data_IF_719263846040
#
_entry.id   IF_719263846040
#
_cell.length_a   1.000
_cell.length_b   1.000
_cell.length_c   1.000
_cell.angle_alpha   90.00
_cell.angle_beta   90.00
_cell.angle_gamma   90.00
#
_symmetry.space_group_name_H-M   'P 1'
#
loop_
_entity.id
_entity.type
_entity.pdbx_description
1 polymer ?
#
# COMPACT_ATOMS: atom_id res chain seq x y z
N UNK A 1 68.90 -7.52 7.13
CA UNK A 1 69.49 -7.81 8.47
C UNK A 1 67.96 -7.43 9.56
N UNK A 2 67.74 -8.43 10.12
CA UNK A 2 66.62 -8.23 11.06
C UNK A 2 67.01 -7.99 12.10
N UNK A 3 65.87 -6.96 12.99
CA UNK A 3 65.52 -7.19 14.33
C UNK A 3 64.06 -6.93 14.60
N UNK A 4 63.56 -8.13 15.20
CA UNK A 4 61.98 -8.24 15.57
C UNK A 4 62.47 -8.01 17.35
N UNK A 5 61.67 -7.26 18.20
CA UNK A 5 60.16 -7.61 18.71
C UNK A 5 60.07 -6.31 19.95
N UNK A 6 58.38 -5.95 20.09
CA UNK A 6 57.93 -6.68 21.27
C UNK A 6 56.53 -5.52 21.02
N UNK A 7 55.52 -6.43 21.08
CA UNK A 7 53.89 -5.82 21.86
C UNK A 7 54.31 -5.84 23.26
N UNK A 8 53.86 -4.81 23.38
CA UNK A 8 53.12 -4.24 25.08
C UNK A 8 51.82 -3.02 24.90
N UNK A 9 50.95 -3.88 25.71
CA UNK A 9 50.20 -3.07 26.79
C UNK A 9 48.92 -2.33 25.75
N UNK A 10 47.58 -3.08 26.21
CA UNK A 10 46.68 -2.60 26.03
C UNK A 10 45.78 -1.39 26.85
N UNK A 11 46.15 -0.17 26.35
CA UNK A 11 45.34 1.06 26.96
C UNK A 11 44.62 1.56 26.21
N UNK A 12 43.11 1.62 26.43
CA UNK A 12 41.82 2.24 26.17
C UNK A 12 41.78 3.45 25.88
N UNK A 13 42.25 4.11 24.65
CA UNK A 13 42.62 5.57 24.39
C UNK A 13 40.93 6.11 24.41
N UNK A 14 40.83 7.25 25.38
CA UNK A 14 39.55 7.86 25.79
C UNK A 14 39.78 9.01 25.00
N UNK A 15 39.20 9.29 24.11
CA UNK A 15 39.03 9.76 22.77
C UNK A 15 38.17 11.17 23.57
N UNK A 16 39.20 11.96 24.45
CA UNK A 16 38.23 12.92 25.07
C UNK A 16 37.95 14.06 23.55
N UNK A 17 37.36 14.48 23.07
CA UNK A 17 36.89 14.91 21.81
C UNK A 17 36.63 16.54 22.74
N UNK A 18 37.49 17.82 23.19
CA UNK A 18 37.23 18.85 22.96
C UNK A 18 36.64 19.53 22.12
N UNK A 19 34.99 19.84 22.40
CA UNK A 19 34.52 20.91 21.50
C UNK A 19 34.72 21.81 21.92
N UNK A 20 35.38 22.86 21.36
CA UNK A 20 35.40 24.72 21.15
C UNK A 20 34.05 25.03 20.43
N UNK A 21 33.40 25.24 21.78
CA UNK A 21 32.42 26.15 21.31
C UNK A 21 32.46 27.17 20.04
N UNK A 22 32.21 27.38 18.88
CA UNK A 22 32.07 28.84 18.33
C UNK A 22 31.35 29.79 18.82
N UNK A 23 31.38 31.30 18.85
CA UNK A 23 30.64 32.29 19.45
C UNK A 23 29.55 32.37 18.60
N UNK A 24 28.55 32.77 19.26
CA UNK A 24 27.35 32.52 18.87
C UNK A 24 26.76 33.32 17.91
N UNK A 25 27.46 33.96 16.81
CA UNK A 25 27.07 34.94 15.54
C UNK A 25 27.11 34.26 14.48
N UNK A 26 27.91 32.98 14.07
CA UNK A 26 28.35 32.62 12.84
C UNK A 26 27.03 31.19 12.85
N UNK A 27 25.74 31.10 13.53
CA UNK A 27 24.84 30.27 12.91
C UNK A 27 24.23 30.68 11.46
N UNK A 28 24.73 30.38 10.30
CA UNK A 28 24.69 31.13 9.02
C UNK A 28 23.42 29.74 8.67
N UNK A 29 22.24 30.37 8.35
CA UNK A 29 20.70 28.99 8.18
C UNK A 29 21.59 27.61 7.43
N UNK A 30 22.46 27.76 6.60
CA UNK A 30 22.90 26.48 6.01
C UNK A 30 24.15 25.37 7.20
N UNK A 31 24.02 26.25 7.97
CA UNK A 31 24.84 25.37 9.21
C UNK A 31 23.81 24.16 9.72
N UNK A 32 22.48 25.25 10.11
CA UNK A 32 21.65 24.32 10.76
C UNK A 32 20.95 23.16 10.00
N UNK A 33 20.52 23.59 8.91
CA UNK A 33 20.01 22.84 8.01
C UNK A 33 20.94 21.44 7.38
N UNK A 34 22.25 21.83 7.29
CA UNK A 34 22.95 21.04 7.31
C UNK A 34 23.21 19.08 8.65
N UNK A 35 23.38 20.52 9.73
CA UNK A 35 23.33 19.57 10.87
C UNK A 35 21.95 18.94 10.97
N UNK A 36 20.59 19.09 10.90
CA UNK A 36 19.22 18.40 11.07
C UNK A 36 19.57 17.50 9.66
N UNK A 37 19.94 17.55 8.13
CA UNK A 37 19.78 16.32 7.40
C UNK A 37 20.67 15.55 7.92
N UNK A 38 22.11 15.94 8.69
CA UNK A 38 22.97 14.99 9.07
C UNK A 38 22.67 13.58 10.53
N UNK A 39 21.85 14.67 11.04
CA UNK A 39 20.97 13.68 12.02
C UNK A 39 19.58 12.93 11.84
N UNK A 40 18.84 13.48 10.49
CA UNK A 40 18.14 12.59 9.84
C UNK A 40 18.42 11.73 9.12
N UNK A 41 19.61 12.09 8.70
CA UNK A 41 20.70 10.82 7.60
C UNK A 41 21.30 9.55 8.87
N UNK A 42 21.75 10.46 10.38
CA UNK A 42 22.67 9.53 10.58
C UNK A 42 21.17 8.64 11.49
N UNK A 43 19.72 8.94 11.62
CA UNK A 43 18.47 8.20 12.33
C UNK A 43 18.32 7.21 11.15
N UNK A 44 18.10 7.59 10.11
CA UNK A 44 17.84 6.83 8.84
C UNK A 44 18.51 5.79 8.46
N UNK A 45 19.92 5.84 8.87
CA UNK A 45 21.15 5.08 8.13
C UNK A 45 21.13 3.61 9.62
N UNK A 46 20.53 4.09 10.41
CA UNK A 46 20.14 2.93 11.50
C UNK A 46 19.86 1.39 11.51
N UNK A 47 20.26 0.25 11.54
CA UNK A 47 20.07 -0.29 10.50
C UNK A 47 18.88 -1.88 11.51
N UNK A 48 17.93 -0.66 11.78
CA UNK A 48 16.81 -1.86 12.10
C UNK A 48 15.89 -0.77 11.40
N UNK A 49 15.70 -1.69 10.53
CA UNK A 49 14.11 -2.27 9.78
C UNK A 49 13.14 -2.47 10.41
N UNK A 50 12.28 -1.48 11.34
CA UNK A 50 11.24 -1.42 11.82
C UNK A 50 10.20 -2.46 11.13
N UNK A 51 9.99 -3.46 11.73
CA UNK A 51 8.29 -4.64 11.16
C UNK A 51 7.35 -3.57 11.23
N UNK A 52 6.15 -3.67 10.44
CA UNK A 52 5.38 -3.15 10.14
C UNK A 52 4.34 -2.85 11.53
N UNK A 53 4.07 -2.04 12.01
CA UNK A 53 2.93 -2.26 13.44
C UNK A 53 1.91 -3.64 13.47
N UNK A 54 1.12 -4.03 14.51
CA UNK A 54 0.24 -4.83 14.15
C UNK A 54 -0.73 -4.25 13.33
N UNK A 55 -1.46 -3.42 13.78
CA UNK A 55 -2.25 -2.12 13.36
C UNK A 55 -2.14 -1.72 11.74
N UNK A 56 -0.82 -1.85 11.23
CA UNK A 56 -0.49 -1.84 9.98
C UNK A 56 -0.55 -0.06 9.74
N UNK A 57 -0.48 0.70 10.49
CA UNK A 57 -0.06 2.39 10.69
C UNK A 57 1.44 2.44 10.43
N UNK A 58 1.69 3.67 10.15
CA UNK A 58 3.10 4.58 9.61
C UNK A 58 3.41 3.92 11.18
N UNK A 59 4.94 3.47 10.66
CA UNK A 59 5.55 3.18 12.16
C UNK A 59 6.29 4.46 12.67
N UNK A 60 6.76 3.90 14.23
CA UNK A 60 7.08 5.02 14.94
C UNK A 60 8.31 5.74 14.70
N UNK A 61 8.96 5.11 13.62
CA UNK A 61 10.63 5.95 13.13
C UNK A 61 10.00 7.00 11.62
N UNK A 62 8.84 6.14 10.79
CA UNK A 62 8.35 7.23 9.78
C UNK A 62 8.21 8.28 10.72
N UNK A 63 6.87 8.16 11.48
CA UNK A 63 6.43 9.30 12.39
C UNK A 63 7.39 10.09 12.84
N UNK A 64 8.48 10.17 13.50
CA UNK A 64 9.27 10.60 13.83
C UNK A 64 10.13 11.39 12.96
N UNK A 65 10.55 11.07 11.77
CA UNK A 65 11.34 11.49 11.08
C UNK A 65 10.17 12.62 10.18
N UNK A 66 9.26 12.29 9.82
CA UNK A 66 8.23 13.17 9.37
C UNK A 66 7.98 14.65 9.77
N UNK A 67 7.97 13.88 11.14
CA UNK A 67 7.89 15.44 11.91
C UNK A 67 9.22 16.13 12.14
N UNK A 68 10.55 15.79 12.78
CA UNK A 68 11.36 16.53 12.22
C UNK A 68 11.60 17.18 10.41
N UNK A 69 11.04 16.73 9.42
CA UNK A 69 11.18 17.39 8.20
C UNK A 69 10.15 18.14 8.00
N UNK A 70 9.02 17.88 9.18
CA UNK A 70 8.43 19.38 8.94
C UNK A 70 8.72 20.49 9.64
N UNK A 71 9.23 20.12 10.63
CA UNK A 71 10.17 21.18 11.55
C UNK A 71 11.22 21.80 10.54
N UNK A 72 12.11 21.44 9.44
CA UNK A 72 12.99 21.61 8.50
C UNK A 72 12.15 22.47 7.79
N UNK A 73 11.19 22.17 7.18
CA UNK A 73 10.76 22.53 6.14
C UNK A 73 10.25 24.35 6.57
N UNK A 74 9.55 23.81 7.38
CA UNK A 74 8.56 25.34 7.61
C UNK A 74 9.65 26.56 8.57
N UNK A 75 11.05 25.71 9.02
CA UNK A 75 12.06 27.24 9.27
C UNK A 75 12.22 27.96 8.17
N UNK A 76 11.86 27.13 6.38
CA UNK A 76 12.88 27.85 5.41
C UNK A 76 11.71 28.33 5.04
N UNK A 77 10.53 29.04 5.66
CA UNK A 77 9.51 30.08 5.49
C UNK A 77 10.07 31.35 5.78
N UNK A 78 10.76 30.91 6.68
CA UNK A 78 11.47 32.47 7.63
C UNK A 78 12.72 33.12 6.72
N UNK A 79 13.23 32.53 5.56
CA UNK A 79 14.49 32.43 5.29
C UNK A 79 14.87 33.56 4.12
N UNK A 80 15.90 34.19 4.22
CA UNK A 80 15.42 35.06 3.10
C UNK A 80 16.14 35.52 1.97
N UNK A 81 16.71 33.98 1.82
CA UNK A 81 17.22 33.09 0.25
C UNK A 81 15.98 33.98 -0.61
N UNK A 82 16.88 33.75 -2.21
CA UNK A 82 15.81 33.57 -3.53
C UNK A 82 14.87 32.74 -3.62
N UNK A 83 14.03 33.02 -4.25
CA UNK A 83 13.01 31.98 -4.57
C UNK A 83 13.58 30.71 -5.07
N UNK A 84 14.34 30.71 -6.29
CA UNK A 84 15.12 29.67 -7.14
C UNK A 84 15.96 29.06 -6.07
N UNK A 85 16.47 29.53 -5.05
CA UNK A 85 17.54 28.87 -4.79
C UNK A 85 17.12 27.94 -3.19
N UNK A 86 16.01 28.75 -3.37
CA UNK A 86 15.13 27.91 -2.00
C UNK A 86 14.18 26.84 -2.56
N UNK A 87 13.75 26.73 -3.79
CA UNK A 87 13.48 25.96 -4.50
C UNK A 87 13.89 24.56 -4.45
N UNK A 88 15.47 25.10 -5.04
CA UNK A 88 16.28 24.13 -5.59
C UNK A 88 16.75 23.40 -3.87
N UNK A 89 16.96 23.66 -3.05
CA UNK A 89 16.78 23.43 -1.71
C UNK A 89 15.94 22.08 -0.81
N UNK A 90 14.88 23.13 -1.30
CA UNK A 90 13.88 22.69 -0.69
C UNK A 90 14.11 21.12 -1.35
N UNK A 91 13.71 20.81 -2.73
CA UNK A 91 14.07 19.77 -3.79
C UNK A 91 14.72 18.43 -3.21
N UNK A 92 15.98 19.33 -2.87
CA UNK A 92 17.32 18.39 -2.16
C UNK A 92 16.66 17.56 -1.09
N UNK A 93 16.91 18.75 0.04
CA UNK A 93 16.23 18.29 1.27
C UNK A 93 14.68 16.94 1.23
N UNK A 94 14.08 17.32 0.66
CA UNK A 94 13.34 16.49 0.48
C UNK A 94 13.70 15.14 -0.16
N UNK A 95 14.45 14.96 -1.50
CA UNK A 95 14.91 13.93 -1.80
C UNK A 95 15.80 12.81 -1.18
N UNK A 96 16.46 13.88 -0.49
CA UNK A 96 17.36 12.94 0.65
C UNK A 96 17.04 12.28 2.32
N UNK A 97 15.34 12.80 2.24
CA UNK A 97 14.48 12.56 3.55
C UNK A 97 13.86 11.31 2.97
N UNK A 98 12.68 11.49 1.89
CA UNK A 98 11.78 10.94 1.55
C UNK A 98 12.07 9.72 0.57
N UNK A 99 12.96 9.52 -0.14
CA UNK A 99 13.68 8.10 -0.61
C UNK A 99 14.01 7.23 0.42
N UNK A 100 14.81 8.02 1.00
CA UNK A 100 15.18 6.35 1.90
C UNK A 100 13.85 5.90 3.39
N UNK A 101 13.04 7.27 3.31
CA UNK A 101 12.07 6.75 3.88
C UNK A 101 11.38 5.93 3.06
N UNK A 102 10.94 6.01 1.99
CA UNK A 102 10.31 5.45 0.83
C UNK A 102 10.46 4.09 1.43
N UNK A 103 12.01 3.65 0.99
CA UNK A 103 12.90 2.31 0.99
C UNK A 103 12.80 1.59 2.38
N UNK A 104 12.48 2.34 3.06
CA UNK A 104 12.46 1.78 4.97
C UNK A 104 11.25 1.59 4.95
N UNK A 105 10.12 1.73 4.14
CA UNK A 105 9.17 1.62 4.02
C UNK A 105 8.99 -0.07 3.13
N UNK A 106 9.25 0.34 2.03
CA UNK A 106 9.20 -1.09 1.34
C UNK A 106 10.08 -2.04 1.96
N UNK A 107 11.47 -1.98 2.81
CA UNK A 107 11.64 -3.02 2.83
C UNK A 107 11.29 -4.13 4.67
N UNK A 108 10.32 -3.00 5.35
CA UNK A 108 9.89 -3.11 6.12
C UNK A 108 8.77 -3.88 5.94
N UNK A 109 7.75 -3.89 4.71
CA UNK A 109 6.92 -4.89 4.52
C UNK A 109 6.41 -5.77 3.66
N UNK A 110 8.27 -6.09 3.26
CA UNK A 110 8.72 -7.24 2.34
C UNK A 110 8.27 -8.61 2.67
N UNK A 111 8.42 -8.48 3.93
CA UNK A 111 7.86 -10.03 4.65
C UNK A 111 6.59 -10.44 4.58
N UNK A 112 4.97 -9.21 4.34
CA UNK A 112 4.63 -9.32 4.71
C UNK A 112 3.63 -9.70 3.90
N UNK A 113 2.57 -10.28 4.01
CA UNK A 113 1.23 -10.96 3.17
C UNK A 113 0.89 -9.59 2.16
N UNK A 114 0.18 -10.15 0.91
CA UNK A 114 -0.22 -8.86 0.03
C UNK A 114 -0.84 -8.20 0.63
N UNK A 115 -2.13 -8.15 1.19
CA UNK A 115 -3.06 -7.01 1.97
C UNK A 115 -2.58 -6.61 2.69
N UNK A 116 -1.50 -7.29 3.48
CA UNK A 116 -0.73 -6.60 4.97
C UNK A 116 0.02 -5.35 4.61
N UNK A 117 0.84 -5.62 3.38
CA UNK A 117 1.49 -4.72 2.76
C UNK A 117 1.17 -3.95 2.14
N UNK A 118 0.13 -3.96 1.55
CA UNK A 118 -0.52 -3.08 0.96
C UNK A 118 -1.36 -1.76 1.72
N UNK A 119 -1.81 -2.36 2.50
CA UNK A 119 -2.63 -1.37 3.58
C UNK A 119 -1.28 -0.88 4.82
N UNK A 120 -0.50 -1.06 4.94
CA UNK A 120 0.71 -0.64 5.84
C UNK A 120 1.39 0.57 4.36
N UNK A 121 1.93 -0.06 3.41
CA UNK A 121 2.33 1.04 2.27
C UNK A 121 0.79 1.84 2.07
N UNK A 122 -0.43 2.13 1.66
CA UNK A 122 -1.06 3.00 1.62
C UNK A 122 -1.28 4.17 2.97
N UNK A 123 -1.51 3.24 4.17
CA UNK A 123 -0.94 4.21 5.70
C UNK A 123 0.01 5.17 5.46
N UNK A 124 1.27 4.24 5.44
CA UNK A 124 2.75 5.04 5.11
C UNK A 124 3.05 6.16 4.33
N UNK A 125 2.44 5.84 3.09
CA UNK A 125 2.28 6.61 1.95
C UNK A 125 1.74 8.30 2.25
N UNK A 126 0.46 7.36 2.53
CA UNK A 126 -0.86 8.40 2.86
C UNK A 126 -0.14 10.07 3.67
N UNK A 127 0.12 9.14 4.86
CA UNK A 127 1.23 10.43 6.15
C UNK A 127 2.15 10.72 5.43
N UNK A 128 3.06 10.15 4.56
CA UNK A 128 4.12 11.49 3.85
C UNK A 128 3.38 12.23 2.56
N UNK A 129 2.37 11.94 2.29
CA UNK A 129 1.66 12.95 1.26
C UNK A 129 0.82 14.00 1.54
N UNK A 130 0.05 13.60 3.11
CA UNK A 130 -0.93 14.83 4.23
C UNK A 130 0.21 15.41 4.86
N UNK A 131 1.63 15.38 5.24
CA UNK A 131 2.50 16.13 5.44
C UNK A 131 3.31 17.27 4.89
N UNK A 132 3.25 16.45 3.17
CA UNK A 132 4.29 17.63 2.16
C UNK A 132 2.97 18.34 1.84
N UNK A 133 1.59 18.13 1.50
CA UNK A 133 0.80 19.28 1.30
C UNK A 133 0.54 20.10 2.21
N UNK A 134 1.68 20.41 2.85
CA UNK A 134 1.22 21.58 3.88
C UNK A 134 2.24 22.52 3.34
N UNK A 135 3.11 22.27 2.50
CA UNK A 135 4.32 23.16 1.73
C UNK A 135 4.47 23.29 0.32
N UNK A 136 5.19 24.35 -0.24
CA UNK A 136 5.27 24.71 -1.47
C UNK A 136 6.38 24.15 -1.83
N UNK A 137 6.25 23.85 -3.68
CA UNK A 137 7.34 23.33 -4.28
C UNK A 137 7.53 21.55 -4.03
N UNK A 138 6.32 20.97 -3.23
CA UNK A 138 6.37 19.66 -3.18
C UNK A 138 5.45 18.43 -4.76
N UNK A 139 4.77 19.45 -5.41
CA UNK A 139 3.85 18.78 -6.26
C UNK A 139 4.16 17.28 -7.09
N UNK A 140 5.57 17.52 -7.53
CA UNK A 140 5.94 16.39 -8.01
C UNK A 140 6.33 15.24 -7.27
N UNK A 141 6.39 15.55 -5.91
CA UNK A 141 6.50 14.30 -4.92
C UNK A 141 5.10 13.96 -4.19
N UNK A 142 4.04 14.83 -4.15
CA UNK A 142 2.51 14.70 -4.04
C UNK A 142 2.31 13.67 -5.07
N UNK A 143 2.38 14.05 -5.94
CA UNK A 143 2.24 13.52 -7.20
C UNK A 143 2.30 11.60 -7.40
N UNK A 144 4.14 11.96 -7.40
CA UNK A 144 4.69 10.34 -7.42
C UNK A 144 3.81 9.50 -5.86
N UNK A 145 3.76 9.87 -4.90
CA UNK A 145 3.10 9.58 -3.99
C UNK A 145 1.74 9.17 -4.12
N UNK A 146 0.88 9.42 -4.84
CA UNK A 146 -0.62 9.33 -5.65
C UNK A 146 -0.39 8.43 -6.64
N UNK A 147 0.24 8.04 -7.14
CA UNK A 147 0.83 7.35 -8.16
C UNK A 147 0.87 5.77 -7.29
N UNK A 148 1.64 5.87 -6.13
CA UNK A 148 2.16 5.04 -5.50
C UNK A 148 1.27 4.22 -4.46
N UNK A 149 -0.01 5.19 -4.16
CA UNK A 149 -0.77 4.94 -3.27
C UNK A 149 -2.11 4.08 -3.98
N UNK A 150 -2.15 4.61 -5.31
CA UNK A 150 -3.11 4.06 -6.15
C UNK A 150 -3.09 2.70 -6.31
N UNK A 151 -1.66 2.36 -6.97
CA UNK A 151 -1.13 1.08 -7.15
C UNK A 151 -1.46 0.08 -6.21
N UNK A 152 -1.33 0.69 -5.00
CA UNK A 152 -1.31 -0.07 -3.61
C UNK A 152 -2.85 -0.21 -3.39
N UNK A 153 -3.57 0.68 -3.43
CA UNK A 153 -5.64 0.92 -3.86
C UNK A 153 -5.89 -0.20 -5.02
N UNK A 154 -5.78 -0.19 -5.67
CA UNK A 154 -5.93 -1.04 -7.19
C UNK A 154 -5.67 -2.60 -6.27
N UNK A 155 -4.03 -2.64 -5.65
CA UNK A 155 -3.98 -4.21 -5.13
C UNK A 155 -4.60 -4.74 -3.73
N UNK A 156 -5.31 -4.04 -3.06
CA UNK A 156 -6.52 -3.97 -1.67
C UNK A 156 -7.44 -4.31 -2.56
N UNK A 157 -8.28 -3.50 -3.73
CA UNK A 157 -9.42 -3.80 -4.57
C UNK A 157 -9.53 -5.22 -5.00
N UNK A 158 -8.46 -5.74 -5.57
CA UNK A 158 -8.26 -7.12 -5.90
C UNK A 158 -8.40 -8.60 -4.91
N UNK A 159 -7.52 -7.88 -3.72
CA UNK A 159 -7.74 -8.77 -2.60
C UNK A 159 -8.74 -9.04 -1.96
N UNK A 160 -9.84 -7.86 -1.85
CA UNK A 160 -11.44 -8.06 -1.53
C UNK A 160 -12.13 -8.66 -2.45
N UNK A 161 -11.97 -8.24 -3.77
CA UNK A 161 -12.52 -8.70 -4.63
C UNK A 161 -12.44 -10.73 -4.68
N UNK A 162 -11.55 -10.94 -4.43
CA UNK A 162 -10.79 -12.32 -4.22
C UNK A 162 -11.30 -12.73 -3.13
N UNK A 163 -11.08 -12.49 -2.13
CA UNK A 163 -11.77 -12.68 -0.59
C UNK A 163 -13.55 -12.83 -0.47
N UNK A 164 -14.04 -12.20 -1.85
CA UNK A 164 -15.76 -12.03 -1.35
C UNK A 164 -15.77 -12.85 -2.68
N UNK A 165 -15.32 -13.13 -3.57
CA UNK A 165 -15.20 -14.63 -4.51
C UNK A 165 -15.36 -15.68 -3.71
N UNK A 166 -14.05 -15.81 -3.09
CA UNK A 166 -14.03 -17.22 -2.03
C UNK A 166 -15.08 -17.54 -1.03
N UNK A 167 -15.03 -16.45 -0.39
CA UNK A 167 -16.59 -16.80 0.69
C UNK A 167 -17.53 -17.14 0.01
N UNK A 168 -18.12 -16.29 -1.46
CA UNK A 168 -19.05 -16.34 -1.59
C UNK A 168 -19.20 -17.72 -2.66
N UNK A 169 -18.62 -18.47 -2.59
CA UNK A 169 -18.42 -19.48 -3.44
C UNK A 169 -17.90 -19.79 -4.86
N UNK A 170 -17.93 -18.50 -5.49
CA UNK A 170 -17.60 -18.19 -6.50
C UNK A 170 -16.01 -18.51 -7.25
N UNK A 171 -14.97 -18.28 -6.56
CA UNK A 171 -13.70 -18.35 -6.77
C UNK A 171 -13.37 -19.45 -7.97
N UNK A 172 -13.81 -20.51 -7.45
CA UNK A 172 -13.47 -21.66 -8.12
C UNK A 172 -14.38 -21.84 -9.52
N UNK A 173 -15.17 -21.79 -9.54
CA UNK A 173 -16.22 -21.00 -10.69
C UNK A 173 -15.67 -20.38 -11.44
N UNK A 174 -15.40 -19.18 -10.79
CA UNK A 174 -15.19 -17.52 -11.43
C UNK A 174 -13.89 -18.49 -12.44
N UNK A 175 -12.45 -18.89 -11.84
CA UNK A 175 -11.40 -19.25 -12.74
C UNK A 175 -11.50 -20.49 -13.76
N UNK A 176 -12.15 -21.45 -13.22
CA UNK A 176 -12.70 -22.22 -14.43
C UNK A 176 -13.38 -21.68 -15.60
N UNK A 177 -14.27 -20.47 -15.77
CA UNK A 177 -14.53 -19.88 -16.64
C UNK A 177 -13.28 -19.41 -17.53
N UNK A 178 -12.45 -18.25 -16.71
CA UNK A 178 -11.30 -17.66 -17.20
C UNK A 178 -10.54 -18.61 -18.19
N UNK A 179 -9.98 -19.76 -17.21
CA UNK A 179 -9.32 -20.31 -18.08
C UNK A 179 -10.11 -21.57 -18.98
N UNK A 180 -11.20 -21.52 -19.38
CA UNK A 180 -12.02 -22.74 -20.17
C UNK A 180 -11.59 -21.95 -21.79
N UNK A 181 -10.81 -22.82 -22.43
CA UNK A 181 -10.74 -22.30 -23.82
C UNK A 181 -11.48 -23.79 -25.25
N UNK A 182 -12.33 -23.20 -25.69
CA UNK A 182 -13.17 -22.82 -26.78
C UNK A 182 -13.19 -25.18 -27.03
N UNK A 183 -11.83 -25.20 -27.23
CA UNK A 183 -11.75 -26.82 -27.98
C UNK A 183 -11.78 -27.97 -26.87
N UNK A 184 -12.18 -27.08 -25.47
CA UNK A 184 -12.28 -28.37 -24.06
C UNK A 184 -13.99 -28.69 -24.63
N UNK A 185 -14.78 -28.18 -25.08
CA UNK A 185 -16.30 -28.55 -25.60
C UNK A 185 -16.59 -27.51 -24.19
N UNK A 186 -18.32 -27.77 -24.12
CA UNK A 186 -18.96 -26.78 -24.13
C UNK A 186 -18.89 -27.19 -22.09
N UNK A 187 -18.99 -25.71 -21.49
CA UNK A 187 -19.02 -25.14 -20.19
C UNK A 187 -19.93 -26.55 -18.96
N UNK A 188 -20.83 -26.59 -19.67
CA UNK A 188 -21.80 -27.75 -18.95
C UNK A 188 -21.41 -29.03 -18.61
N UNK A 189 -20.44 -29.79 -19.53
CA UNK A 189 -19.73 -30.64 -19.47
C UNK A 189 -18.45 -30.80 -18.39
N UNK A 190 -18.04 -29.87 -17.67
CA UNK A 190 -16.71 -28.99 -16.83
C UNK A 190 -17.70 -29.88 -14.94
N UNK A 191 -16.86 -30.54 -14.75
CA UNK A 191 -17.37 -31.20 -13.34
C UNK A 191 -17.95 -29.88 -11.85
N UNK A 192 -17.19 -28.19 -12.59
CA UNK A 192 -17.18 -27.50 -11.44
C UNK A 192 -17.83 -26.56 -12.43
N UNK A 193 -18.48 -26.72 -13.66
CA UNK A 193 -19.78 -25.37 -13.76
C UNK A 193 -20.93 -26.55 -14.63
N UNK A 194 -20.64 -27.77 -14.08
CA UNK A 194 -22.05 -28.62 -14.22
C UNK A 194 -23.69 -27.83 -13.55
N UNK A 195 -24.72 -28.31 -13.73
CA UNK A 195 -25.83 -27.63 -13.49
C UNK A 195 -26.16 -28.14 -11.80
N UNK A 196 -25.45 -28.86 -11.55
CA UNK A 196 -25.29 -28.87 -9.91
C UNK A 196 -24.44 -28.24 -8.84
N UNK A 197 -23.22 -28.14 -9.66
CA UNK A 197 -22.22 -27.16 -8.68
C UNK A 197 -22.77 -25.76 -8.94
N UNK A 198 -23.22 -25.44 -10.09
CA UNK A 198 -23.22 -24.00 -10.33
C UNK A 198 -25.03 -23.40 -9.07
N UNK A 199 -25.77 -24.46 -9.09
CA UNK A 199 -26.81 -24.05 -7.79
C UNK A 199 -26.58 -24.20 -6.39
N UNK A 200 -25.24 -25.27 -6.25
CA UNK A 200 -24.29 -25.30 -4.99
C UNK A 200 -24.28 -23.88 -4.55
N UNK A 201 -22.97 -23.03 -5.97
CA UNK A 201 -22.61 -22.10 -5.45
C UNK A 201 -23.23 -20.64 -5.05
N UNK A 202 -24.76 -21.12 -6.34
CA UNK A 202 -25.31 -20.11 -6.18
C UNK A 202 -26.52 -19.30 -4.73
N UNK A 203 -26.45 -21.04 -4.15
CA UNK A 203 -27.05 -20.71 -2.78
C UNK A 203 -26.04 -20.42 -2.00
N UNK A 204 -24.89 -20.69 -1.75
CA UNK A 204 -24.05 -19.59 -1.55
C UNK A 204 -23.69 -18.22 -1.47
N UNK A 205 -23.61 -18.18 -2.68
CA UNK A 205 -23.58 -16.56 -3.05
C UNK A 205 -24.60 -15.48 -2.80
N UNK A 206 -26.29 -16.13 -2.75
CA UNK A 206 -27.48 -15.82 -2.51
C UNK A 206 -27.28 -15.18 -0.84
N UNK A 207 -26.54 -16.12 -0.01
CA UNK A 207 -26.49 -15.81 1.45
C UNK A 207 -25.38 -14.58 1.39
N UNK A 208 -24.72 -14.64 0.60
CA UNK A 208 -23.69 -13.16 0.80
C UNK A 208 -24.25 -11.87 0.18
N UNK A 209 -25.80 -12.24 -0.91
CA UNK A 209 -26.43 -11.47 -1.34
C UNK A 209 -27.53 -10.53 0.00
N UNK A 210 -27.75 -11.53 0.47
CA UNK A 210 -28.36 -11.04 1.52
C UNK A 210 -28.08 -10.20 3.15
N UNK A 211 -26.63 -10.23 2.95
CA UNK A 211 -25.56 -9.64 3.83
C UNK A 211 -24.78 -9.30 3.11
N UNK A 212 -24.20 -7.95 2.61
CA UNK A 212 -22.92 -7.69 1.58
C UNK A 212 -22.12 -7.52 2.29
N UNK A 213 -22.36 -6.53 3.03
CA UNK A 213 -21.23 -5.83 4.55
C UNK A 213 -20.64 -6.90 5.10
N UNK A 214 -20.83 -8.10 4.95
CA UNK A 214 -20.47 -9.13 6.12
C UNK A 214 -19.33 -9.47 5.67
N UNK A 215 -18.12 -9.48 4.24
CA UNK A 215 -17.60 -10.14 3.79
C UNK A 215 -16.48 -9.02 3.75
N UNK A 216 -15.75 -8.25 4.60
CA UNK A 216 -14.75 -7.53 4.53
C UNK A 216 -13.32 -8.05 5.39
N UNK A 217 -12.00 -7.61 4.75
CA UNK A 217 -11.38 -7.89 4.97
C UNK A 217 -10.89 -6.90 6.41
N UNK A 218 -9.92 -8.09 6.88
CA UNK A 218 -9.26 -7.08 8.86
C UNK A 218 -8.96 -5.67 8.18
N UNK A 219 -7.56 -5.90 7.21
CA UNK A 219 -6.62 -5.17 6.73
C UNK A 219 -7.76 -3.83 6.15
N UNK A 220 -8.70 -3.90 5.97
CA UNK A 220 -9.51 -2.66 5.36
C UNK A 220 -9.86 -1.71 6.73
N UNK A 221 -9.76 -2.58 7.86
CA UNK A 221 -10.17 -1.57 9.35
C UNK A 221 -8.91 -0.95 9.60
N UNK A 222 -8.11 -0.63 9.65
CA UNK A 222 -6.51 -0.37 9.41
C UNK A 222 -6.63 0.76 8.70
N UNK A 223 -6.94 0.96 7.56
CA UNK A 223 -6.84 2.17 6.48
C UNK A 223 -7.17 3.40 7.72
N UNK A 224 -5.91 4.79 7.55
CA UNK A 224 -6.19 6.01 7.99
C UNK A 224 -7.52 6.57 6.97
N UNK A 225 -7.74 6.77 5.87
CA UNK A 225 -8.39 7.35 5.23
C UNK A 225 -10.25 6.44 5.40
N UNK A 226 -11.29 6.84 5.53
CA UNK A 226 -12.69 6.13 5.14
C UNK A 226 -12.88 6.21 4.31
N UNK A 227 -12.75 7.52 2.93
CA UNK A 227 -13.19 7.32 1.94
C UNK A 227 -11.92 6.41 1.31
N UNK A 228 -10.76 6.13 1.10
CA UNK A 228 -10.16 5.02 0.96
C UNK A 228 -10.58 4.26 0.98
N UNK A 229 -11.55 3.39 1.97
CA UNK A 229 -11.86 2.26 2.82
C UNK A 229 -13.03 2.26 1.90
N UNK A 230 -14.11 3.06 1.36
CA UNK A 230 -15.10 3.14 0.67
C UNK A 230 -14.78 2.69 -0.64
N UNK A 231 -14.15 3.54 -1.56
CA UNK A 231 -13.63 3.29 -2.72
C UNK A 231 -13.29 1.65 -2.86
N UNK A 232 -12.81 1.09 -1.66
CA UNK A 232 -11.63 -0.27 -2.07
C UNK A 232 -12.99 -0.85 -1.83
N UNK A 233 -14.29 -0.65 -1.24
CA UNK A 233 -15.37 -1.62 -0.63
C UNK A 233 -16.64 -1.14 -1.97
N UNK A 234 -16.59 -0.38 -2.60
CA UNK A 234 -17.30 0.22 -4.07
C UNK A 234 -16.34 -0.65 -4.99
N UNK A 235 -15.28 -0.39 -5.32
CA UNK A 235 -14.61 -0.94 -6.70
C UNK A 235 -14.35 -2.65 -6.89
N UNK A 236 -14.47 -3.10 -5.39
CA UNK A 236 -14.18 -4.44 -5.57
C UNK A 236 -15.23 -4.99 -5.87
N UNK A 237 -16.79 -4.62 -5.06
CA UNK A 237 -18.13 -4.59 -5.55
C UNK A 237 -18.52 -4.74 -7.09
N UNK A 238 -17.89 -3.63 -7.42
CA UNK A 238 -18.18 -3.97 -9.10
C UNK A 238 -17.31 -4.97 -9.80
N UNK A 239 -16.13 -5.30 -9.47
CA UNK A 239 -14.89 -6.42 -10.02
C UNK A 239 -16.01 -8.10 -9.61
N UNK A 240 -16.72 -7.96 -8.57
CA UNK A 240 -17.77 -8.90 -8.35
C UNK A 240 -18.79 -9.12 -8.68
N UNK A 241 -19.32 -7.92 -9.21
CA UNK A 241 -20.27 -7.72 -10.38
C UNK A 241 -20.23 -8.25 -11.53
N UNK A 242 -18.90 -7.98 -12.11
CA UNK A 242 -18.41 -8.39 -13.40
C UNK A 242 -18.36 -9.42 -13.45
N UNK A 243 -17.45 -10.17 -12.80
CA UNK A 243 -17.53 -11.86 -12.61
C UNK A 243 -18.50 -12.57 -12.58
N UNK A 244 -20.10 -11.76 -11.54
CA UNK A 244 -20.82 -12.50 -11.65
C UNK A 244 -21.59 -12.71 -13.32
N UNK A 245 -21.59 -11.26 -13.83
CA UNK A 245 -22.03 -11.01 -14.88
C UNK A 245 -21.18 -11.76 -16.14
N UNK A 246 -20.20 -11.93 -16.45
CA UNK A 246 -19.27 -13.19 -17.26
C UNK A 246 -19.90 -14.48 -17.11
N UNK A 247 -20.16 -14.90 -15.70
CA UNK A 247 -20.47 -16.30 -15.70
C UNK A 247 -22.20 -16.49 -16.11
N UNK A 248 -23.12 -14.87 -15.87
CA UNK A 248 -24.18 -15.29 -16.47
C UNK A 248 -24.59 -15.43 -17.81
N UNK A 249 -23.28 -14.52 -18.30
CA UNK A 249 -23.47 -14.79 -19.95
C UNK A 249 -23.11 -16.01 -20.58
N UNK A 250 -22.09 -16.63 -19.80
CA UNK A 250 -21.27 -17.90 -20.35
C UNK A 250 -22.47 -18.76 -20.04
N UNK A 251 -23.56 -18.90 -18.89
CA UNK A 251 -24.21 -20.12 -18.77
C UNK A 251 -25.71 -20.00 -19.18
N UNK A 252 -25.89 -18.71 -19.81
CA UNK A 252 -26.48 -18.30 -20.85
C UNK A 252 -26.84 -18.06 -22.11
N UNK A 253 -25.32 -18.80 -22.74
CA UNK A 253 -25.03 -18.43 -24.10
C UNK A 253 -25.52 -20.45 -24.21
N UNK A 254 -26.25 -20.22 -25.19
CA UNK A 254 -26.22 -21.57 -26.14
C UNK A 254 -25.44 -22.60 -26.40
N UNK A 255 -24.23 -22.36 -26.57
CA UNK A 255 -23.18 -23.09 -26.93
C UNK A 255 -22.70 -23.46 -25.74
N UNK A 256 -22.62 -23.43 -24.73
CA UNK A 256 -22.40 -24.08 -23.29
C UNK A 256 -22.94 -25.19 -22.77
N UNK A 257 -24.66 -25.24 -24.10
CA UNK A 257 -25.61 -26.04 -23.60
C UNK A 257 -25.54 -26.87 -22.30
N UNK A 258 -26.45 -25.66 -21.46
CA UNK A 258 -27.13 -25.51 -20.16
C UNK A 258 -28.59 -25.89 -20.59
N UNK A 259 -29.46 -27.08 -20.36
CA UNK A 259 -31.20 -27.44 -20.88
C UNK A 259 -31.82 -26.14 -20.46
N UNK A 260 -31.80 -25.51 -18.89
CA UNK A 260 -32.55 -24.77 -18.34
C UNK A 260 -31.51 -23.87 -17.48
N UNK A 261 -31.06 -22.82 -18.33
CA UNK A 261 -30.17 -22.15 -17.62
C UNK A 261 -30.93 -21.04 -16.41
N UNK A 262 -32.10 -20.69 -16.94
CA UNK A 262 -32.91 -20.13 -15.88
C UNK A 262 -32.75 -20.36 -14.35
N UNK A 263 -32.92 -22.17 -14.33
CA UNK A 263 -32.91 -22.71 -12.82
C UNK A 263 -32.06 -22.52 -12.42
N UNK A 264 -31.02 -22.30 -12.64
CA UNK A 264 -29.47 -22.22 -12.66
C UNK A 264 -29.21 -20.83 -11.91
N UNK A 265 -29.00 -19.33 -12.63
CA UNK A 265 -28.93 -18.41 -12.59
C UNK A 265 -30.44 -17.73 -12.35
N UNK A 266 -31.14 -17.19 -11.28
CA UNK A 266 -32.37 -16.70 -10.47
C UNK A 266 -32.46 -15.32 -11.11
N UNK A 267 -30.93 -14.64 -10.71
CA UNK A 267 -30.92 -13.51 -10.70
C UNK A 267 -30.14 -12.83 -11.68
N UNK A 268 -30.90 -11.61 -12.55
CA UNK A 268 -29.73 -11.18 -13.42
C UNK A 268 -28.54 -9.86 -13.03
N UNK A 269 -27.72 -9.89 -14.02
CA UNK A 269 -26.65 -9.26 -13.76
C UNK A 269 -26.86 -7.43 -12.90
N UNK A 270 -28.05 -6.90 -13.72
CA UNK A 270 -28.38 -5.89 -12.87
C UNK A 270 -28.61 -6.24 -11.35
N UNK A 271 -30.26 -6.90 -11.16
CA UNK A 271 -30.24 -7.24 -9.86
C UNK A 271 -29.25 -8.19 -9.00
N UNK A 272 -28.59 -8.39 -8.78
CA UNK A 272 -27.05 -8.70 -8.29
C UNK A 272 -26.70 -7.37 -7.79
N UNK A 273 -26.35 -6.72 -9.21
CA UNK A 273 -25.89 -5.03 -8.57
C UNK A 273 -26.33 -4.16 -7.85
N UNK A 274 -27.90 -4.13 -8.25
CA UNK A 274 -28.71 -3.64 -7.28
C UNK A 274 -28.93 -4.09 -5.72
N UNK A 275 -28.07 -5.33 -5.30
CA UNK A 275 -28.36 -5.87 -4.04
C UNK A 275 -27.49 -5.41 -3.61
N UNK A 276 -25.98 -5.19 -3.91
CA UNK A 276 -24.67 -5.24 -3.61
C UNK A 276 -24.12 -3.39 -3.69
N UNK A 277 -25.36 -2.82 -4.18
CA UNK A 277 -25.14 -1.16 -4.12
C UNK A 277 -25.54 -0.08 -3.00
#
# INVERSE_FOLDING_TARGET
>A
MKVIIRKTENVPMKLEAKFKAPNALEWTDCSFSSLMLRGLSFKIMSPLVELPPPDLGPSSALNQTLNLLREVLASHDSSVVPLDARQADFVQVLSCVLDPLLQMCTMSASNLGTADMATFMVNSLYMMKTTLALFEFTDKRLEMLQFQIEAHLDTLINEQASYVLTRAGLSYIYNSLQQHKPEQGPLSNLPSMDSVSLKVAMAQFDRYLSAPDSLVMSQLNFLLSATVKEQIIKQSTELVCRAYSELYAAVMDPSNQYKDPETILHRSPHQVQALLS
#
